data_IF_027285460723
#
_entry.id   IF_027285460723
#
_cell.length_a   1.000
_cell.length_b   1.000
_cell.length_c   1.000
_cell.angle_alpha   90.00
_cell.angle_beta   90.00
_cell.angle_gamma   90.00
#
_symmetry.space_group_name_H-M   'P 1'
#
loop_
_entity.id
_entity.type
_entity.pdbx_description
1 polymer ?
#
# COMPACT_ATOMS: atom_id res chain seq x y z
N UNK A 1 -3.27 37.99 5.24
CA UNK A 1 -3.56 38.31 3.71
C UNK A 1 -4.10 37.12 3.26
N UNK A 2 -5.52 37.33 3.15
CA UNK A 2 -6.09 36.15 2.34
C UNK A 2 -5.89 36.75 0.86
N UNK A 3 -5.75 35.63 -0.13
CA UNK A 3 -5.54 35.69 -1.47
C UNK A 3 -7.10 35.07 -1.63
N UNK A 4 -7.85 35.42 -2.54
CA UNK A 4 -9.38 34.93 -2.53
C UNK A 4 -8.67 34.63 -4.33
N UNK A 5 -8.93 33.43 -4.39
CA UNK A 5 -8.88 32.64 -5.54
C UNK A 5 -9.97 31.64 -5.88
N UNK A 6 -10.93 32.62 -6.73
CA UNK A 6 -12.19 31.83 -6.46
C UNK A 6 -12.02 30.60 -7.41
N UNK A 7 -12.16 29.28 -6.58
CA UNK A 7 -12.08 27.70 -7.13
C UNK A 7 -12.84 27.05 -6.66
N UNK A 8 -14.20 26.79 -6.41
CA UNK A 8 -15.45 25.77 -6.13
C UNK A 8 -14.09 24.64 -5.35
N UNK A 9 -13.87 24.54 -4.18
CA UNK A 9 -13.54 23.24 -3.92
C UNK A 9 -12.05 22.95 -3.23
N UNK A 10 -11.48 24.58 -2.93
CA UNK A 10 -10.24 23.99 -2.48
C UNK A 10 -10.35 24.32 -0.71
N UNK A 11 -9.79 23.80 -0.04
CA UNK A 11 -9.67 24.04 1.54
C UNK A 11 -8.61 25.13 1.49
N UNK A 12 -8.74 25.67 2.71
CA UNK A 12 -7.52 26.69 3.60
C UNK A 12 -7.24 26.35 4.39
N UNK A 13 -5.54 26.05 4.42
CA UNK A 13 -4.87 25.81 5.64
C UNK A 13 -4.64 26.77 6.18
N UNK A 14 -4.51 26.95 7.33
CA UNK A 14 -4.24 28.18 8.70
C UNK A 14 -3.54 27.66 9.47
N UNK A 15 -2.08 28.48 9.44
CA UNK A 15 -1.15 28.07 10.33
C UNK A 15 -1.38 28.67 11.74
N UNK A 16 -1.82 27.83 12.23
CA UNK A 16 -1.96 28.53 13.97
C UNK A 16 -0.58 28.38 14.86
N UNK A 17 -0.46 29.67 15.64
CA UNK A 17 0.65 29.13 16.73
C UNK A 17 0.65 28.68 17.82
N UNK A 18 -0.55 27.91 18.22
CA UNK A 18 -0.67 26.86 19.37
C UNK A 18 -1.40 25.79 19.08
N UNK A 19 -1.18 24.41 19.63
CA UNK A 19 -2.28 23.24 19.02
C UNK A 19 -3.27 23.43 19.22
N UNK A 20 -3.64 23.91 20.19
CA UNK A 20 -5.23 23.96 20.64
C UNK A 20 -6.17 24.84 19.87
N UNK A 21 -5.23 25.66 19.22
CA UNK A 21 -5.90 26.90 18.21
C UNK A 21 -6.31 25.49 16.88
N UNK A 22 -5.26 24.86 16.45
CA UNK A 22 -5.62 24.49 15.70
C UNK A 22 -6.46 23.43 15.41
N UNK A 23 -6.84 22.39 16.87
CA UNK A 23 -7.58 21.42 17.17
C UNK A 23 -9.03 22.51 17.11
N UNK A 24 -9.34 23.66 17.75
CA UNK A 24 -10.35 24.19 17.65
C UNK A 24 -10.88 24.41 16.70
N UNK A 25 -10.08 25.05 15.38
CA UNK A 25 -9.90 25.31 14.00
C UNK A 25 -11.01 23.55 13.23
N UNK A 26 -10.15 22.86 13.48
CA UNK A 26 -10.60 21.49 13.48
C UNK A 26 -11.72 20.75 13.98
N UNK A 27 -12.18 21.37 14.58
CA UNK A 27 -13.30 20.51 15.68
C UNK A 27 -14.54 21.10 15.36
N UNK A 28 -14.31 22.41 14.36
CA UNK A 28 -15.77 23.72 14.36
C UNK A 28 -16.40 23.23 13.01
N UNK A 29 -15.80 21.96 12.37
CA UNK A 29 -16.73 21.00 11.34
C UNK A 29 -16.72 21.82 9.86
N UNK A 30 -16.40 23.06 9.78
CA UNK A 30 -15.89 24.10 8.55
C UNK A 30 -15.30 23.12 7.73
N UNK A 31 -15.99 22.55 6.45
CA UNK A 31 -15.39 21.50 5.81
C UNK A 31 -13.85 22.07 4.75
N UNK A 32 -14.20 23.51 4.84
CA UNK A 32 -12.97 24.26 4.31
C UNK A 32 -11.69 24.49 4.80
N UNK A 33 -11.65 24.70 6.00
CA UNK A 33 -10.28 24.90 7.10
C UNK A 33 -9.64 23.95 7.55
N UNK A 34 -8.32 24.12 7.20
CA UNK A 34 -7.71 23.37 8.35
C UNK A 34 -6.87 23.81 9.09
N UNK A 35 -6.95 23.54 10.17
CA UNK A 35 -6.03 24.35 11.45
C UNK A 35 -4.45 23.19 11.43
N UNK A 36 -3.54 24.17 11.13
CA UNK A 36 -2.36 23.47 11.85
C UNK A 36 -1.09 24.40 12.22
N UNK A 37 -0.82 23.68 13.15
CA UNK A 37 0.18 24.35 14.29
C UNK A 37 1.62 24.60 13.48
N UNK A 38 2.17 25.76 13.18
CA UNK A 38 3.66 26.39 12.73
C UNK A 38 4.45 26.06 12.83
N UNK A 39 4.67 25.59 14.40
CA UNK A 39 6.22 24.66 15.12
C UNK A 39 5.83 23.22 14.92
N UNK A 40 5.76 22.89 14.04
CA UNK A 40 5.73 21.31 13.99
C UNK A 40 7.31 21.09 13.25
N UNK A 41 7.71 19.78 12.82
CA UNK A 41 8.64 19.60 11.38
C UNK A 41 8.06 19.73 10.37
N UNK A 42 8.53 19.80 10.01
CA UNK A 42 7.70 20.12 8.13
C UNK A 42 6.86 18.79 8.00
N UNK A 43 7.53 17.35 7.79
CA UNK A 43 6.89 16.10 7.51
C UNK A 43 5.58 16.07 8.18
N UNK A 44 5.73 16.17 9.80
CA UNK A 44 4.18 16.81 10.44
C UNK A 44 2.96 17.42 10.05
N UNK A 45 3.50 18.91 9.34
CA UNK A 45 2.71 19.73 8.75
C UNK A 45 2.00 19.03 7.51
N UNK A 46 2.93 18.79 6.07
CA UNK A 46 2.60 17.92 5.47
C UNK A 46 1.62 16.99 5.28
N UNK A 47 2.04 16.31 6.65
CA UNK A 47 0.87 15.19 6.80
C UNK A 47 -0.38 15.34 7.60
N UNK A 48 -0.78 16.25 8.35
CA UNK A 48 -1.79 16.81 8.64
C UNK A 48 -2.94 17.40 7.62
N UNK A 49 -1.56 18.07 6.66
CA UNK A 49 -2.39 18.65 5.15
C UNK A 49 -2.90 17.54 4.41
N UNK A 50 -2.52 17.00 4.46
CA UNK A 50 -3.15 15.23 3.55
C UNK A 50 -3.66 14.42 3.67
N UNK A 51 -3.69 14.38 5.70
CA UNK A 51 -4.75 13.78 6.34
C UNK A 51 -6.04 14.62 6.27
N UNK A 52 -6.44 15.77 6.09
CA UNK A 52 -7.28 16.64 5.49
C UNK A 52 -8.04 15.76 4.38
N UNK A 53 -7.07 16.40 3.07
CA UNK A 53 -7.38 15.89 1.39
C UNK A 53 -7.77 14.30 1.97
N UNK A 54 -7.64 13.33 2.77
CA UNK A 54 -7.66 12.39 2.28
C UNK A 54 -9.19 12.00 2.86
N UNK A 55 -9.64 13.01 3.99
CA UNK A 55 -10.89 12.87 4.32
C UNK A 55 -12.11 13.08 3.37
N UNK A 56 -11.53 14.14 2.24
CA UNK A 56 -12.80 14.03 1.15
C UNK A 56 -12.31 13.00 0.05
N UNK A 57 -11.53 12.57 -0.01
CA UNK A 57 -11.31 11.31 -0.60
C UNK A 57 -12.11 10.29 -1.05
N UNK A 58 -12.16 10.13 0.70
CA UNK A 58 -12.89 8.65 1.30
C UNK A 58 -14.75 8.77 1.05
N UNK A 59 -14.98 9.66 0.56
CA UNK A 59 -16.39 10.70 0.25
C UNK A 59 -16.53 10.35 -1.13
N UNK A 60 -15.46 9.95 -1.68
CA UNK A 60 -15.14 9.57 -3.26
C UNK A 60 -14.93 8.60 -3.59
N UNK A 61 -14.11 7.61 -2.79
CA UNK A 61 -13.92 6.39 -2.80
C UNK A 61 -14.44 5.70 -3.60
N UNK A 62 -14.92 4.62 -4.35
CA UNK A 62 -15.57 3.51 -4.85
C UNK A 62 -15.02 2.54 -3.71
N UNK A 63 -15.88 1.18 -3.81
CA UNK A 63 -15.31 0.23 -2.96
C UNK A 63 -13.58 -0.45 -3.04
N UNK A 64 -13.10 -0.68 -2.18
CA UNK A 64 -11.86 -0.96 -1.83
C UNK A 64 -11.39 -2.23 -2.42
N UNK A 65 -10.48 -2.19 -3.29
CA UNK A 65 -9.92 -3.38 -4.01
C UNK A 65 -8.89 -3.80 -3.87
N UNK A 66 -8.51 -4.95 -2.58
CA UNK A 66 -7.27 -5.83 -2.24
C UNK A 66 -6.46 -6.41 -3.79
N UNK A 67 -5.51 -6.35 -3.64
CA UNK A 67 -4.71 -6.88 -4.48
C UNK A 67 -3.71 -7.80 -4.41
N UNK A 68 -3.45 -9.02 -3.47
CA UNK A 68 -2.62 -10.14 -3.71
C UNK A 68 -1.43 -10.23 -4.70
N UNK A 69 -0.21 -10.19 -4.24
CA UNK A 69 1.13 -10.54 -5.37
C UNK A 69 2.30 -11.66 -4.27
N UNK A 70 1.66 -13.03 -4.79
CA UNK A 70 3.09 -13.97 -4.52
C UNK A 70 3.35 -14.37 -5.35
N UNK A 71 4.88 -15.17 -4.81
CA UNK A 71 5.75 -15.51 -6.14
C UNK A 71 6.79 -16.28 -4.96
N UNK A 72 7.72 -17.53 -5.89
CA UNK A 72 8.57 -17.88 -5.36
C UNK A 72 10.22 -17.21 -5.45
N UNK A 73 10.21 -16.29 -5.92
CA UNK A 73 11.26 -15.64 -6.26
C UNK A 73 11.17 -13.59 -5.42
N UNK A 74 11.58 -13.83 -4.21
CA UNK A 74 10.92 -12.56 -3.78
C UNK A 74 11.58 -11.38 -4.69
N UNK A 75 12.55 -11.04 -5.00
CA UNK A 75 13.08 -9.83 -6.09
C UNK A 75 12.30 -9.36 -7.20
N UNK A 76 11.85 -10.58 -7.71
CA UNK A 76 10.75 -10.46 -8.70
C UNK A 76 9.59 -10.20 -8.07
N UNK A 77 8.95 -11.01 -6.99
CA UNK A 77 7.35 -10.69 -6.57
C UNK A 77 7.38 -9.16 -5.90
N UNK A 78 8.71 -8.63 -5.43
CA UNK A 78 8.74 -6.99 -5.14
C UNK A 78 8.52 -6.19 -5.84
N UNK A 79 9.32 -6.44 -6.93
CA UNK A 79 8.88 -5.65 -8.06
C UNK A 79 7.74 -5.50 -8.87
N UNK A 80 7.32 -6.80 -9.01
CA UNK A 80 5.48 -6.75 -9.32
C UNK A 80 5.02 -6.02 -8.82
N UNK A 81 5.10 -6.10 -7.42
CA UNK A 81 3.86 -5.53 -6.07
C UNK A 81 4.11 -4.17 -6.26
N UNK A 82 5.72 -3.54 -6.49
CA UNK A 82 5.65 -2.27 -6.59
C UNK A 82 5.49 -1.74 -7.85
N UNK A 83 5.26 -2.40 -9.03
CA UNK A 83 5.07 -1.91 -10.54
C UNK A 83 3.47 -1.84 -10.22
N UNK A 84 2.76 -3.14 -9.70
CA UNK A 84 1.06 -2.81 -9.82
C UNK A 84 1.03 -1.30 -8.52
N UNK A 85 1.69 -1.02 -7.63
CA UNK A 85 0.86 -0.08 -6.66
C UNK A 85 1.00 0.91 -7.18
N UNK A 86 2.21 1.29 -8.17
CA UNK A 86 2.33 2.31 -8.91
C UNK A 86 1.54 2.65 -10.00
N UNK A 87 1.68 1.61 -10.82
CA UNK A 87 0.58 1.99 -11.87
C UNK A 87 -1.11 2.31 -11.11
N UNK A 88 -1.51 1.38 -10.17
CA UNK A 88 -2.51 2.16 -9.49
C UNK A 88 -2.68 2.83 -8.93
N UNK A 89 -1.69 3.35 -8.15
CA UNK A 89 -1.41 5.37 -7.84
C UNK A 89 -1.69 6.69 -8.49
N UNK A 90 -1.42 5.83 -9.89
CA UNK A 90 -1.59 7.40 -11.90
C UNK A 90 -3.72 7.21 -10.93
N UNK A 91 -4.39 5.70 -10.93
CA UNK A 91 -5.73 5.76 -10.82
C UNK A 91 -6.39 6.24 -9.61
N UNK A 92 -6.19 5.95 -8.38
CA UNK A 92 -6.67 6.19 -7.34
C UNK A 92 -5.51 6.15 -5.99
N UNK A 93 -5.82 6.58 -4.65
CA UNK A 93 -5.10 6.06 -3.30
C UNK A 93 -5.55 4.79 -3.28
N UNK A 94 -4.15 4.83 -3.27
CA UNK A 94 -2.92 3.63 -3.22
C UNK A 94 -2.03 3.25 -1.93
N UNK A 95 -2.19 2.05 -1.12
CA UNK A 95 -1.36 1.75 0.19
C UNK A 95 -1.08 0.73 -0.43
N UNK A 96 0.50 0.57 -0.38
CA UNK A 96 1.46 -0.38 -0.56
C UNK A 96 2.13 -1.03 0.79
N UNK A 97 1.97 -2.94 1.37
CA UNK A 97 1.88 -3.30 2.24
C UNK A 97 2.85 -4.60 1.85
N UNK A 98 4.20 -4.45 2.37
CA UNK A 98 4.58 -6.02 2.02
C UNK A 98 4.91 -6.50 3.59
N UNK A 99 4.74 -7.34 3.43
CA UNK A 99 4.85 -8.97 4.42
C UNK A 99 6.34 -9.43 3.96
N UNK A 100 6.91 -9.23 3.45
CA UNK A 100 8.24 -9.55 3.99
C UNK A 100 9.12 -9.42 4.45
N UNK A 101 9.81 -10.01 4.91
CA UNK A 101 10.70 -9.95 6.43
C UNK A 101 11.74 -9.58 5.82
N UNK A 102 12.34 -8.16 5.77
CA UNK A 102 13.91 -7.46 5.38
C UNK A 102 13.40 -7.30 3.77
N UNK A 103 12.33 -7.21 3.61
CA UNK A 103 11.65 -6.35 2.06
C UNK A 103 12.91 -5.25 1.41
N UNK A 104 13.37 -4.77 2.12
CA UNK A 104 13.70 -3.25 2.00
C UNK A 104 13.33 -2.10 1.58
N UNK A 105 11.99 -2.30 1.91
CA UNK A 105 10.96 -1.15 1.02
C UNK A 105 11.54 0.17 1.71
N UNK A 106 11.92 0.54 2.93
CA UNK A 106 12.22 1.79 3.49
C UNK A 106 13.96 2.25 2.55
N UNK A 107 14.52 1.36 2.29
CA UNK A 107 15.38 2.09 1.27
C UNK A 107 15.00 1.79 0.05
N UNK A 108 14.36 1.58 -0.84
CA UNK A 108 13.82 1.42 -2.11
C UNK A 108 12.61 2.70 -2.07
N UNK A 109 12.09 3.20 -1.28
CA UNK A 109 11.45 4.44 -1.60
C UNK A 109 11.85 5.49 -0.40
N UNK A 110 13.41 5.35 0.00
CA UNK A 110 13.50 6.38 1.11
C UNK A 110 13.10 6.73 2.28
N UNK A 111 12.41 6.03 3.32
CA UNK A 111 11.92 6.26 4.24
C UNK A 111 12.50 7.28 5.45
N UNK A 112 11.46 8.07 5.65
CA UNK A 112 12.87 8.86 6.74
C UNK A 112 11.73 8.15 7.94
N UNK A 113 10.86 7.60 8.27
CA UNK A 113 9.72 7.51 9.00
C UNK A 113 10.33 6.66 10.24
N UNK A 114 10.25 6.79 11.81
CA UNK A 114 10.33 6.02 12.72
C UNK A 114 9.88 4.48 13.24
N UNK A 115 8.82 4.86 12.37
CA UNK A 115 7.57 4.06 12.24
C UNK A 115 6.96 3.01 11.37
N UNK A 116 6.69 1.95 11.54
CA UNK A 116 6.55 0.41 10.66
C UNK A 116 5.54 -0.44 10.65
N UNK A 117 5.40 -1.66 10.18
CA UNK A 117 4.65 -2.31 9.87
C UNK A 117 4.50 -3.00 11.38
N UNK A 118 5.48 -3.39 12.24
CA UNK A 118 5.02 -3.80 12.87
C UNK A 118 4.66 -2.98 14.55
N UNK A 119 4.78 -1.64 13.80
CA UNK A 119 4.19 -0.82 14.93
C UNK A 119 2.57 -0.16 14.51
N UNK A 120 2.18 -0.54 12.99
CA UNK A 120 0.78 -0.86 12.95
C UNK A 120 0.38 -2.00 13.23
N UNK A 121 1.14 -3.15 13.25
CA UNK A 121 0.40 -3.86 13.73
C UNK A 121 -0.18 -4.14 15.55
N UNK A 122 0.79 -3.92 16.08
CA UNK A 122 0.74 -3.99 17.40
C UNK A 122 -0.35 -2.62 17.12
N UNK A 123 -0.78 -1.56 17.15
CA UNK A 123 -1.57 -0.53 17.21
C UNK A 123 -2.96 -1.64 16.39
N UNK A 124 -3.27 -1.95 15.80
CA UNK A 124 -4.38 -2.66 14.88
C UNK A 124 -4.45 -4.05 16.26
N UNK A 125 -3.82 -4.75 16.98
CA UNK A 125 -3.81 -5.84 18.04
C UNK A 125 -4.76 -5.09 19.43
N UNK A 126 -4.01 -3.41 19.23
CA UNK A 126 -4.88 -3.15 20.98
C UNK A 126 -6.19 -2.77 20.70
N UNK A 127 -6.59 -2.08 19.76
CA UNK A 127 -7.63 -1.73 19.66
C UNK A 127 -8.23 -1.62 18.04
N UNK A 128 -9.08 -2.69 17.43
CA UNK A 128 -9.42 -2.85 16.25
C UNK A 128 -10.80 -1.83 15.77
N UNK A 129 -10.78 -1.39 16.69
CA UNK A 129 -11.71 0.35 16.32
C UNK A 129 -11.64 1.59 16.40
N UNK A 130 -10.25 1.69 16.36
CA UNK A 130 -9.35 2.91 16.60
C UNK A 130 -8.18 3.02 16.22
N UNK A 131 -7.97 1.85 15.51
CA UNK A 131 -6.20 1.38 15.40
C UNK A 131 -5.88 2.57 14.35
N UNK A 132 -6.59 3.13 13.36
CA UNK A 132 -6.48 4.35 12.26
C UNK A 132 -5.90 5.37 12.21
N UNK A 133 -6.06 5.81 14.29
CA UNK A 133 -5.68 7.13 15.06
C UNK A 133 -3.99 7.08 15.14
N UNK A 134 -3.60 5.81 15.27
CA UNK A 134 -2.20 5.19 15.71
C UNK A 134 -1.73 4.73 14.43
N UNK A 135 -2.60 4.19 13.15
CA UNK A 135 -1.22 3.89 12.31
C UNK A 135 -1.42 4.94 10.81
N UNK A 136 -1.74 5.90 10.77
CA UNK A 136 -1.31 7.24 10.50
C UNK A 136 -0.02 7.49 10.22
N UNK A 137 0.98 7.26 11.88
CA UNK A 137 2.13 7.52 11.78
C UNK A 137 3.21 6.83 11.00
N UNK A 138 2.69 5.42 10.96
CA UNK A 138 2.73 4.48 10.56
C UNK A 138 3.05 4.59 8.31
N UNK A 139 2.30 5.13 8.02
CA UNK A 139 1.99 5.25 6.30
C UNK A 139 2.79 6.92 6.38
N UNK A 140 4.19 5.96 5.02
CA UNK A 140 4.96 7.15 4.49
C UNK A 140 4.20 7.33 3.02
N UNK A 141 4.74 8.04 2.30
CA UNK A 141 4.09 8.99 1.39
C UNK A 141 5.74 9.09 -0.34
N UNK A 142 5.64 8.31 -1.07
CA UNK A 142 6.70 8.09 -2.04
C UNK A 142 5.65 8.76 -3.13
N UNK A 143 6.26 9.50 -3.98
CA UNK A 143 5.13 10.16 -5.00
C UNK A 143 3.83 10.35 -4.98
N UNK A 144 2.53 9.35 -5.73
CA UNK A 144 1.56 9.31 -5.09
C UNK A 144 0.97 8.16 -4.39
N UNK A 145 2.13 7.29 -3.55
CA UNK A 145 2.11 5.90 -3.37
C UNK A 145 2.05 6.11 -2.16
N UNK A 146 1.13 5.59 -1.09
CA UNK A 146 1.43 5.62 0.45
C UNK A 146 1.69 4.22 0.31
N UNK A 147 2.72 3.98 1.49
CA UNK A 147 3.21 2.70 2.04
C UNK A 147 3.35 2.28 3.30
N UNK A 148 3.67 1.42 4.18
CA UNK A 148 3.94 1.02 5.45
C UNK A 148 5.52 0.75 5.48
N UNK A 149 6.74 1.46 5.96
CA UNK A 149 7.97 0.45 6.18
C UNK A 149 7.84 -1.15 6.47
N UNK A 150 8.90 -1.61 6.48
CA UNK A 150 8.87 -3.12 6.33
C UNK A 150 8.77 -3.09 8.10
N UNK A 151 8.42 -4.23 8.50
CA UNK A 151 8.69 -4.70 9.86
C UNK A 151 9.70 -4.66 10.37
N UNK A 152 10.04 -3.84 12.06
CA UNK A 152 11.62 -4.46 12.40
C UNK A 152 11.57 -5.31 13.00
N UNK A 153 10.55 -6.47 13.30
CA UNK A 153 10.77 -7.36 13.58
C UNK A 153 10.46 -8.57 12.88
N UNK A 154 10.83 -9.77 12.93
CA UNK A 154 10.90 -10.51 11.90
C UNK A 154 9.57 -11.74 12.25
N UNK A 155 9.72 -11.68 13.82
CA UNK A 155 8.33 -12.56 14.70
C UNK A 155 7.08 -11.99 14.40
N UNK A 156 6.85 -10.38 14.13
CA UNK A 156 5.85 -9.62 13.98
C UNK A 156 5.39 -10.18 12.66
N UNK A 157 5.98 -10.43 11.91
CA UNK A 157 5.20 -11.07 10.56
C UNK A 157 5.08 -12.85 10.48
N UNK A 158 6.35 -13.23 11.22
CA UNK A 158 6.22 -14.92 11.31
C UNK A 158 5.12 -15.20 12.05
N UNK A 159 4.32 -14.68 12.94
CA UNK A 159 3.37 -14.75 13.91
C UNK A 159 1.73 -14.37 13.39
N UNK A 160 1.69 -13.89 12.40
CA UNK A 160 0.56 -13.11 11.59
C UNK A 160 -0.21 -14.30 11.55
N UNK A 161 -1.44 -14.36 11.18
CA UNK A 161 -2.37 -15.04 10.74
C UNK A 161 -2.68 -14.84 9.54
N UNK A 162 -3.53 -15.36 9.00
CA UNK A 162 -3.51 -15.16 7.69
C UNK A 162 -5.00 -13.98 7.54
N UNK A 163 -5.73 -14.60 8.73
CA UNK A 163 -7.27 -13.58 9.08
C UNK A 163 -6.91 -12.60 9.45
N UNK A 164 -5.44 -12.54 9.71
CA UNK A 164 -5.26 -11.13 10.57
C UNK A 164 -4.86 -10.06 9.76
N UNK A 165 -4.04 -10.75 8.70
CA UNK A 165 -3.98 -9.53 7.49
C UNK A 165 -5.14 -9.26 6.94
N UNK A 166 -5.94 -10.25 6.62
CA UNK A 166 -7.18 -10.02 5.68
C UNK A 166 -8.16 -8.80 6.89
N UNK A 167 -8.55 -9.05 7.95
CA UNK A 167 -8.81 -8.03 8.79
C UNK A 167 -8.49 -7.00 9.03
N UNK A 168 -7.17 -6.62 8.93
CA UNK A 168 -5.97 -5.44 8.98
C UNK A 168 -6.17 -4.38 7.24
N UNK A 169 -6.06 -5.10 6.63
CA UNK A 169 -6.33 -4.90 5.64
C UNK A 169 -7.50 -4.26 5.11
N UNK A 170 -8.96 -4.53 5.18
CA UNK A 170 -9.94 -4.15 5.14
C UNK A 170 -10.06 -3.25 6.45
N UNK A 171 -9.85 -3.34 7.34
CA UNK A 171 -9.98 -2.11 8.29
C UNK A 171 -8.84 -1.00 7.96
N UNK A 172 -8.02 -0.61 7.51
CA UNK A 172 -7.32 0.20 7.03
C UNK A 172 -8.29 0.93 5.50
N UNK A 173 -8.03 -0.09 4.60
CA UNK A 173 -8.98 0.30 3.49
C UNK A 173 -10.23 1.26 3.65
N UNK A 174 -11.39 0.76 4.75
CA UNK A 174 -12.80 1.19 5.37
C UNK A 174 -12.48 2.74 6.23
N UNK A 175 -11.10 2.62 6.66
CA UNK A 175 -10.99 3.72 7.86
C UNK A 175 -10.33 4.62 7.13
N UNK A 176 -9.32 4.65 6.43
CA UNK A 176 -8.32 5.47 5.49
C UNK A 176 -8.59 5.56 3.98
N UNK A 177 -10.14 5.06 3.80
CA UNK A 177 -10.35 5.31 2.38
C UNK A 177 -9.31 5.39 0.58
N UNK A 178 -8.91 4.37 1.23
CA UNK A 178 -8.09 3.44 -0.38
C UNK A 178 -8.77 2.84 -1.06
N UNK A 179 -8.65 3.29 -2.25
CA UNK A 179 -9.27 2.71 -3.49
C UNK A 179 -8.88 1.29 -3.52
N UNK A 180 -7.04 1.11 -4.01
CA UNK A 180 -6.74 0.19 -3.78
C UNK A 180 -5.54 -0.61 -2.74
N UNK A 181 -5.36 -1.50 -2.22
CA UNK A 181 -4.03 -1.88 -1.22
C UNK A 181 -3.68 -2.99 -2.16
N UNK A 182 -2.33 -2.64 -2.17
CA UNK A 182 -1.58 -3.98 -3.06
C UNK A 182 -0.81 -4.42 -1.70
N UNK A 183 -0.61 -5.93 -1.37
CA UNK A 183 -0.32 -6.49 -0.31
C UNK A 183 0.95 -7.21 -1.18
N UNK A 184 1.88 -7.16 -0.80
CA UNK A 184 3.33 -8.02 -1.54
C UNK A 184 2.90 -9.11 -0.05
N UNK A 185 3.18 -10.54 -0.89
CA UNK A 185 2.85 -11.89 0.50
C UNK A 185 4.21 -12.23 0.40
N UNK A 186 4.89 -12.44 1.60
CA UNK A 186 6.09 -12.65 2.53
C UNK A 186 5.99 -14.11 2.10
N UNK A 187 7.45 -14.91 2.17
CA UNK A 187 7.87 -16.26 2.41
C UNK A 187 7.65 -16.92 3.79
N UNK A 188 7.78 -15.80 4.99
CA UNK A 188 7.05 -16.13 5.97
C UNK A 188 6.11 -16.26 6.61
N UNK A 189 4.85 -15.96 5.39
CA UNK A 189 3.17 -15.74 6.00
C UNK A 189 3.17 -17.63 5.63
N UNK A 190 2.62 -17.92 6.65
CA UNK A 190 1.30 -19.55 6.95
C UNK A 190 0.48 -19.25 5.93
N UNK A 191 0.38 -20.29 4.97
CA UNK A 191 -0.42 -20.69 3.88
C UNK A 191 -0.98 -19.41 3.37
N UNK A 192 0.16 -18.97 2.19
CA UNK A 192 -0.16 -17.42 1.49
C UNK A 192 -1.66 -17.35 0.59
N UNK A 193 -1.68 -18.35 0.25
CA UNK A 193 -2.99 -18.74 -0.25
C UNK A 193 -4.17 -18.38 0.09
N UNK A 194 -4.62 -18.36 1.28
CA UNK A 194 -5.52 -17.65 2.08
C UNK A 194 -5.99 -16.50 2.47
N UNK A 195 -4.70 -15.75 2.36
CA UNK A 195 -4.23 -14.50 2.04
C UNK A 195 -4.78 -13.95 0.47
N UNK A 196 -4.46 -14.21 -0.08
CA UNK A 196 -4.51 -14.40 -1.72
C UNK A 196 -6.61 -14.64 -2.06
N UNK A 197 -6.97 -15.83 -1.40
CA UNK A 197 -8.20 -15.77 -1.13
C UNK A 197 -9.17 -14.89 -1.01
N UNK A 198 -8.38 -13.99 -0.13
CA UNK A 198 -9.50 -12.09 0.26
C UNK A 198 -9.28 -11.39 -0.12
N UNK A 199 -8.55 -11.17 -1.14
CA UNK A 199 -7.93 -10.47 -2.55
C UNK A 199 -8.87 -10.16 -3.27
N UNK A 200 -9.38 -9.47 -4.14
CA UNK A 200 -10.09 -9.37 -5.11
C UNK A 200 -9.37 -9.28 -6.71
N UNK A 201 -7.98 -8.98 -6.49
CA UNK A 201 -6.91 -9.98 -7.66
C UNK A 201 -5.45 -10.04 -7.36
N UNK A 202 -5.42 -11.09 -7.97
CA UNK A 202 -4.16 -12.14 -7.45
C UNK A 202 -3.22 -12.16 -8.62
N UNK A 203 -2.03 -11.43 -8.05
CA UNK A 203 -0.98 -12.10 -9.05
C UNK A 203 0.18 -12.25 -8.32
N UNK A 204 0.74 -13.36 -9.70
CA UNK A 204 2.04 -14.17 -9.38
C UNK A 204 2.82 -14.18 -10.11
N UNK A 205 4.08 -14.35 -10.02
CA UNK A 205 5.71 -14.47 -10.55
C UNK A 205 5.65 -15.60 -11.47
N UNK A 206 5.42 -15.51 -12.66
CA UNK A 206 6.39 -16.79 -13.55
C UNK A 206 7.80 -17.15 -12.82
N UNK A 207 7.95 -18.04 -13.08
CA UNK A 207 9.35 -18.80 -13.19
C UNK A 207 10.53 -19.06 -14.55
N UNK A 208 11.42 -18.37 -13.97
CA UNK A 208 12.09 -18.53 -15.47
C UNK A 208 13.20 -19.44 -15.42
N UNK A 209 12.82 -20.41 -14.52
CA UNK A 209 13.44 -21.47 -14.64
C UNK A 209 12.77 -22.88 -14.88
N UNK A 210 13.04 -24.01 -14.52
CA UNK A 210 12.25 -25.06 -14.41
C UNK A 210 11.75 -25.69 -13.17
N UNK A 211 12.76 -25.52 -12.38
CA UNK A 211 12.82 -25.46 -10.80
C UNK A 211 11.44 -24.59 -9.93
N UNK A 212 11.50 -23.07 -10.79
CA UNK A 212 10.39 -22.25 -10.19
C UNK A 212 9.06 -22.94 -10.77
N UNK A 213 9.07 -23.03 -11.94
CA UNK A 213 7.78 -23.20 -12.76
C UNK A 213 7.37 -24.41 -12.34
N UNK A 214 7.96 -25.91 -11.60
CA UNK A 214 7.55 -26.87 -10.87
C UNK A 214 7.09 -26.53 -9.80
N UNK A 215 7.30 -25.20 -9.14
CA UNK A 215 6.97 -24.77 -7.56
C UNK A 215 5.21 -24.26 -7.93
N UNK A 216 5.88 -23.50 -8.65
CA UNK A 216 4.57 -23.25 -9.26
C UNK A 216 3.17 -23.98 -9.49
N UNK A 217 3.87 -24.95 -10.31
CA UNK A 217 2.20 -26.34 -11.11
C UNK A 217 2.18 -27.08 -9.55
N UNK A 218 3.28 -26.99 -8.48
CA UNK A 218 2.75 -27.75 -7.67
C UNK A 218 2.00 -27.44 -6.09
N UNK A 219 2.21 -26.03 -6.38
CA UNK A 219 1.51 -25.34 -5.67
C UNK A 219 -0.22 -24.65 -6.25
N UNK A 220 -0.45 -24.47 -7.25
CA UNK A 220 -1.75 -24.97 -8.13
C UNK A 220 -1.88 -26.20 -7.82
N UNK A 221 -1.78 -27.18 -7.94
CA UNK A 221 -2.34 -28.09 -7.51
C UNK A 221 -2.78 -28.77 -5.85
N UNK A 222 -1.62 -28.21 -5.16
CA UNK A 222 -2.49 -28.14 -3.58
C UNK A 222 -2.91 -26.96 -3.64
N UNK A 223 -3.60 -26.61 -3.83
CA UNK A 223 -4.75 -25.04 -3.70
C UNK A 223 -6.25 -25.95 -4.28
N UNK A 224 -5.72 -26.31 -6.06
CA UNK A 224 -6.94 -27.04 -6.09
C UNK A 224 -7.23 -28.44 -5.23
N UNK A 225 -6.58 -29.24 -4.63
CA UNK A 225 -7.24 -30.55 -4.02
C UNK A 225 -6.86 -30.07 -2.58
N UNK A 226 -7.26 -28.40 -2.55
CA UNK A 226 -8.08 -27.14 -0.78
C UNK A 226 -9.44 -27.56 -1.37
N UNK A 227 -9.71 -27.25 -2.77
CA UNK A 227 -10.81 -26.61 -3.34
C UNK A 227 -11.14 -25.16 -3.81
N UNK A 228 -9.59 -25.16 -3.79
CA UNK A 228 -9.62 -23.57 -3.82
C UNK A 228 -9.50 -22.92 -5.44
N UNK A 229 -9.66 -23.41 -6.42
CA UNK A 229 -10.08 -23.57 -7.76
C UNK A 229 -10.38 -22.56 -8.33
N UNK A 230 -11.04 -21.68 -8.00
CA UNK A 230 -11.35 -20.35 -8.33
C UNK A 230 -10.53 -19.07 -8.07
N UNK A 231 -9.64 -19.50 -6.98
CA UNK A 231 -8.50 -18.54 -6.66
C UNK A 231 -7.61 -18.86 -7.35
N UNK A 232 -6.73 -19.82 -7.81
CA UNK A 232 -6.19 -20.63 -8.93
C UNK A 232 -6.50 -19.94 -10.63
N UNK A 233 -7.64 -20.08 -10.70
CA UNK A 233 -8.36 -19.53 -12.18
C UNK A 233 -8.52 -18.22 -12.24
N UNK A 234 -8.46 -17.30 -11.33
CA UNK A 234 -8.03 -15.95 -11.07
C UNK A 234 -6.32 -15.28 -10.95
N UNK A 235 -5.98 -15.92 -10.72
CA UNK A 235 -3.97 -15.69 -10.60
C UNK A 235 -3.96 -15.15 -12.06
N UNK A 236 -3.34 -13.43 -11.96
CA UNK A 236 -2.75 -13.45 -13.06
C UNK A 236 -1.18 -13.36 -12.95
N UNK A 237 -0.78 -14.41 -13.88
CA UNK A 237 0.56 -14.69 -14.26
C UNK A 237 1.74 -13.70 -14.73
N UNK A 238 2.54 -13.14 -14.09
CA UNK A 238 3.10 -12.50 -15.08
C UNK A 238 4.78 -12.66 -14.72
N UNK A 239 5.25 -12.82 -16.57
CA UNK A 239 6.62 -12.92 -16.71
C UNK A 239 7.31 -10.98 -16.05
N UNK A 240 8.07 -11.09 -15.06
CA UNK A 240 9.08 -10.09 -14.85
C UNK A 240 9.93 -10.18 -15.22
N UNK A 241 10.55 -9.84 -16.23
CA UNK A 241 12.06 -9.54 -16.66
C UNK A 241 12.48 -7.95 -16.28
N UNK A 242 13.61 -7.83 -15.79
CA UNK A 242 14.24 -6.70 -16.24
C UNK A 242 15.01 -6.27 -17.21
N UNK A 243 14.88 -5.17 -17.48
CA UNK A 243 15.84 -4.94 -18.80
C UNK A 243 16.70 -3.53 -18.41
N UNK A 244 16.68 -3.30 -17.13
CA UNK A 244 17.69 -2.08 -16.72
C UNK A 244 18.43 -2.54 -15.62
N UNK A 245 19.92 -2.63 -15.53
CA UNK A 245 20.40 -2.36 -14.50
C UNK A 245 19.86 -1.97 -13.29
N UNK A 246 19.53 -2.56 -12.18
CA UNK A 246 18.82 -1.45 -10.71
C UNK A 246 19.77 -1.59 -10.51
N UNK A 247 20.46 -0.72 -10.33
CA UNK A 247 21.28 -0.44 -8.69
C UNK A 247 20.25 0.36 -8.03
N UNK A 248 20.45 -0.31 -6.08
CA UNK A 248 19.42 0.17 -5.29
C UNK A 248 19.43 1.46 -5.32
N UNK A 249 20.12 2.52 -5.97
CA UNK A 249 19.72 3.99 -5.40
C UNK A 249 18.61 4.81 -5.93
N UNK A 250 17.94 3.64 -7.05
CA UNK A 250 17.04 4.65 -7.88
C UNK A 250 15.63 3.78 -8.54
N UNK A 251 16.08 2.50 -7.63
CA UNK A 251 15.00 0.89 -8.53
C UNK A 251 13.71 1.96 -8.78
N UNK A 252 13.05 2.92 -7.48
CA UNK A 252 11.49 3.46 -7.82
C UNK A 252 11.46 4.07 -9.07
N UNK A 253 12.43 4.73 -9.38
CA UNK A 253 12.59 6.07 -10.31
C UNK A 253 12.80 5.29 -12.06
N UNK A 254 13.49 3.89 -12.14
CA UNK A 254 13.60 3.22 -13.22
C UNK A 254 12.42 2.32 -13.16
N UNK A 255 11.71 2.06 -12.60
CA UNK A 255 10.79 0.68 -12.10
C UNK A 255 10.29 1.26 -14.04
N UNK A 256 9.21 2.14 -13.80
CA UNK A 256 8.75 2.63 -15.71
C UNK A 256 9.14 1.96 -16.84
N UNK A 257 10.89 2.03 -16.24
CA UNK A 257 11.39 1.68 -17.86
C UNK A 257 11.90 0.81 -17.99
N UNK A 258 10.91 -0.90 -17.49
CA UNK A 258 10.73 -1.91 -18.05
C UNK A 258 9.46 -2.43 -18.53
N UNK A 259 9.56 -2.82 -19.63
CA UNK A 259 8.63 -3.80 -20.93
C UNK A 259 7.49 -4.38 -19.47
N UNK A 260 7.62 -5.36 -18.31
CA UNK A 260 6.58 -5.65 -17.87
C UNK A 260 5.60 -4.49 -16.99
N UNK A 261 6.41 -3.23 -16.99
CA UNK A 261 5.27 -2.34 -16.12
C UNK A 261 4.49 -1.75 -17.51
N UNK A 262 5.25 -1.71 -18.45
CA UNK A 262 4.19 -1.04 -19.71
C UNK A 262 3.11 -2.27 -19.86
N UNK A 263 3.41 -3.29 -19.75
CA UNK A 263 2.57 -4.41 -20.24
C UNK A 263 1.28 -4.11 -18.78
N UNK A 264 1.77 -3.87 -17.63
CA UNK A 264 0.77 -4.06 -16.77
C UNK A 264 0.10 -2.86 -16.72
N UNK A 265 0.46 -1.53 -17.04
CA UNK A 265 -0.15 0.05 -17.22
C UNK A 265 -1.27 -0.70 -18.32
N UNK A 266 -1.26 -1.15 -19.33
CA UNK A 266 -2.26 -1.46 -20.60
C UNK A 266 -3.36 -2.37 -19.95
N UNK A 267 -2.94 -3.22 -19.13
CA UNK A 267 -3.61 -4.66 -18.81
C UNK A 267 -4.63 -3.85 -17.47
N UNK A 268 -4.61 -3.14 -16.51
CA UNK A 268 -5.11 -2.45 -15.71
C UNK A 268 -5.90 -0.77 -15.95
N UNK A 269 -5.57 -0.28 -17.06
CA UNK A 269 -5.74 0.84 -17.95
C UNK A 269 -6.56 0.96 -19.13
N UNK A 270 -7.11 -0.51 -19.32
CA UNK A 270 -7.41 -0.63 -20.98
C UNK A 270 -8.54 -0.02 -21.86
N UNK A 271 -8.20 1.88 -21.25
CA UNK A 271 -8.87 2.96 -21.98
C UNK A 271 -8.32 4.50 -22.00
N UNK A 272 -7.37 4.30 -21.54
CA UNK A 272 -6.12 5.68 -22.23
C UNK A 272 -5.04 5.01 -23.81
N UNK A 273 -5.94 4.85 -24.79
CA UNK A 273 -5.61 4.81 -26.34
C UNK A 273 -6.22 6.17 -27.08
#
# INVERSE_FOLDING_TARGET
YAYDAGRTGSKTVVLCEEDDDAQEINSREKEELIGVCKYQPSYQLLHTVMRYDRKDRIKRSGMLKAIGVYGFNNTKRILLSLALARVLSESGNTLFISFEVFSCLGNILKSESTENLSDALYAFRQNHNQFHKNIVNAINHCDRLDYIPEADCAEDIADIKPEEICTFVQGIGREMGYSYIVIDIGDCIRMPWDVLGCCDKCYMTLGDDYIENCRIKNLEKYMIEQGMDNIVQSINKVQVKLNVDITMDDLWGKLPFNDFYEELKSTLNPGEE
#
